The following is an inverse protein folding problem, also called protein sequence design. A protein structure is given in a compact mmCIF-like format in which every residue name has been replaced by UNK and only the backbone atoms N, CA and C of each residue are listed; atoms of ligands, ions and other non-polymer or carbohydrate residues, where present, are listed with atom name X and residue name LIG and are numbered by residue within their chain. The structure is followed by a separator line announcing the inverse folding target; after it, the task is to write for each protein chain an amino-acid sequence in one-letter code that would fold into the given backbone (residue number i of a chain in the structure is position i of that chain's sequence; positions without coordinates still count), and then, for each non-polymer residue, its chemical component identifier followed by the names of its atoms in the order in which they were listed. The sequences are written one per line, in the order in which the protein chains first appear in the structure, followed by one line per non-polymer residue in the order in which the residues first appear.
data_IF_571128219234
#
_entry.id   IF_571128219234
#
_cell.length_a   1.000
_cell.length_b   1.000
_cell.length_c   1.000
_cell.angle_alpha   90.00
_cell.angle_beta   90.00
_cell.angle_gamma   90.00
#
_symmetry.space_group_name_H-M   'P 1'
#
loop_
_entity.id
_entity.type
_entity.pdbx_description
1 polymer ?
#
# COMPACT_ATOMS: atom_id res chain seq x y z
N UNK A 1 -14.21 -25.57 -13.68
CA UNK A 1 -13.42 -26.30 -12.43
C UNK A 1 -13.18 -25.24 -11.29
N UNK A 2 -14.70 -25.47 -10.76
CA UNK A 2 -14.83 -23.96 -9.82
C UNK A 2 -15.06 -24.96 -8.55
N UNK A 3 -14.94 -25.42 -7.78
CA UNK A 3 -15.01 -25.91 -6.62
C UNK A 3 -13.83 -25.52 -5.23
N UNK A 4 -12.86 -25.01 -5.10
CA UNK A 4 -11.77 -24.92 -4.20
C UNK A 4 -12.10 -24.26 -3.21
N UNK A 5 -12.30 -22.80 -3.68
CA UNK A 5 -12.39 -21.52 -3.06
C UNK A 5 -13.38 -21.21 -1.88
N UNK A 6 -14.31 -21.89 -1.93
CA UNK A 6 -15.76 -21.61 -0.83
C UNK A 6 -15.60 -21.82 0.53
N UNK A 7 -14.09 -22.68 1.10
CA UNK A 7 -14.05 -23.81 2.36
C UNK A 7 -13.20 -23.08 3.16
N UNK A 8 -12.39 -21.98 2.73
CA UNK A 8 -11.65 -21.65 3.59
C UNK A 8 -12.24 -20.28 4.25
N UNK A 9 -13.25 -19.27 3.85
CA UNK A 9 -13.40 -18.39 4.07
C UNK A 9 -14.43 -18.73 5.63
N UNK A 10 -14.42 -19.99 5.52
CA UNK A 10 -15.56 -19.75 7.24
C UNK A 10 -14.82 -19.78 8.16
N UNK A 11 -13.73 -20.29 8.51
CA UNK A 11 -12.66 -20.62 9.64
C UNK A 11 -12.16 -18.89 10.31
N UNK A 12 -12.07 -18.11 9.47
CA UNK A 12 -11.53 -16.28 10.12
C UNK A 12 -12.35 -15.73 10.79
N UNK A 13 -13.82 -16.02 10.39
CA UNK A 13 -15.04 -15.26 10.81
C UNK A 13 -14.88 -15.62 12.63
N UNK A 14 -14.65 -16.56 12.91
CA UNK A 14 -14.94 -16.94 14.19
C UNK A 14 -14.10 -16.78 15.19
N UNK A 15 -12.88 -16.02 15.01
CA UNK A 15 -12.11 -15.38 15.97
C UNK A 15 -12.46 -14.53 16.24
N UNK A 16 -13.25 -13.56 16.06
CA UNK A 16 -14.03 -12.31 16.24
C UNK A 16 -15.15 -12.23 17.54
N UNK A 17 -15.50 -13.51 17.71
CA UNK A 17 -16.73 -13.20 18.10
C UNK A 17 -16.78 -13.57 19.65
N UNK A 18 -15.71 -14.16 20.23
CA UNK A 18 -15.23 -14.45 21.51
C UNK A 18 -15.42 -13.02 22.41
N UNK A 19 -16.57 -12.44 23.20
CA UNK A 19 -16.60 -11.51 24.05
C UNK A 19 -15.70 -11.84 25.54
N UNK A 20 -14.17 -11.86 25.77
CA UNK A 20 -13.65 -12.10 26.78
C UNK A 20 -12.81 -10.97 26.55
N UNK A 21 -12.47 -9.91 26.69
CA UNK A 21 -11.69 -8.94 27.63
C UNK A 21 -10.52 -8.99 26.75
N UNK A 22 -10.32 -8.89 25.75
CA UNK A 22 -9.04 -8.07 25.17
C UNK A 22 -9.14 -6.71 25.12
N UNK A 23 -8.61 -6.22 26.61
CA UNK A 23 -8.33 -5.41 27.01
C UNK A 23 -7.50 -4.29 26.32
N UNK A 24 -7.46 -3.19 25.19
CA UNK A 24 -6.36 -3.11 24.64
C UNK A 24 -6.35 -1.71 25.72
N UNK A 25 -5.11 -1.60 26.35
CA UNK A 25 -5.11 -0.32 27.25
C UNK A 25 -4.06 0.21 26.39
N UNK A 26 -4.77 1.57 25.95
CA UNK A 26 -3.58 2.89 25.39
C UNK A 26 -3.03 2.97 26.92
N UNK A 27 -1.96 3.56 26.62
CA UNK A 27 -0.78 4.18 28.00
C UNK A 27 -1.20 5.50 27.91
N UNK A 28 -1.41 6.04 28.46
CA UNK A 28 -1.35 7.79 28.73
C UNK A 28 -0.05 8.28 28.75
N UNK A 29 0.58 8.78 27.13
CA UNK A 29 1.88 9.07 27.72
C UNK A 29 2.39 9.86 26.22
N UNK A 30 2.25 11.07 25.84
CA UNK A 30 3.27 11.92 24.81
C UNK A 30 2.20 11.54 23.71
N UNK A 31 1.75 12.64 22.88
CA UNK A 31 1.50 12.52 21.27
C UNK A 31 2.38 11.29 20.67
N UNK A 32 2.27 10.17 21.11
CA UNK A 32 3.06 9.06 20.30
C UNK A 32 2.43 9.58 18.46
N UNK A 33 3.23 9.16 17.44
CA UNK A 33 3.04 8.99 16.56
C UNK A 33 1.90 7.56 16.42
N UNK A 34 0.68 7.97 16.15
CA UNK A 34 -0.34 6.82 15.15
C UNK A 34 0.28 5.63 14.96
N UNK A 35 0.15 4.40 14.88
CA UNK A 35 1.31 3.39 14.41
C UNK A 35 1.01 3.02 12.85
N UNK A 36 0.36 3.83 11.89
CA UNK A 36 0.24 4.09 10.60
C UNK A 36 1.28 5.29 10.26
N UNK A 37 1.40 5.87 11.11
CA UNK A 37 1.78 7.01 10.55
C UNK A 37 3.06 6.99 9.32
N UNK A 38 2.91 7.44 8.18
CA UNK A 38 4.19 7.15 7.63
C UNK A 38 5.51 7.51 7.62
N UNK A 39 5.50 8.27 8.63
CA UNK A 39 6.99 9.31 9.01
C UNK A 39 7.30 8.50 10.16
N UNK A 40 6.85 7.46 10.82
CA UNK A 40 7.16 6.93 12.02
C UNK A 40 8.31 5.32 11.70
N UNK A 41 9.57 5.71 12.08
CA UNK A 41 10.97 4.62 12.00
C UNK A 41 10.80 3.63 13.24
N UNK A 42 10.36 2.74 12.93
CA UNK A 42 10.19 1.59 13.60
C UNK A 42 10.51 -0.12 12.71
N UNK A 43 11.07 -0.85 13.53
CA UNK A 43 11.23 -1.65 13.23
C UNK A 43 10.08 -2.71 13.33
N UNK A 44 9.28 -3.33 12.04
CA UNK A 44 7.96 -4.21 12.67
C UNK A 44 8.23 -5.16 11.48
N UNK A 45 6.88 -6.54 11.57
CA UNK A 45 6.68 -7.50 11.00
C UNK A 45 5.31 -7.17 10.65
N UNK A 46 4.58 -7.61 10.01
CA UNK A 46 3.32 -8.01 9.13
C UNK A 46 3.10 -9.30 8.24
N UNK A 47 1.97 -9.44 8.19
CA UNK A 47 1.23 -10.51 7.50
C UNK A 47 0.21 -10.10 7.16
N UNK A 48 -0.24 -9.85 6.05
CA UNK A 48 -1.46 -9.94 4.97
C UNK A 48 -2.04 -10.60 3.89
N UNK A 49 -3.53 -10.19 4.45
CA UNK A 49 -4.38 -11.45 3.25
C UNK A 49 -5.33 -10.47 1.99
N UNK A 50 -5.07 -11.06 1.14
CA UNK A 50 -6.09 -10.55 0.11
C UNK A 50 -6.35 -11.72 -0.76
N UNK A 51 -6.33 -11.58 -1.99
CA UNK A 51 -6.21 -12.91 -2.84
C UNK A 51 -5.60 -13.96 -2.33
N UNK A 52 -4.07 -13.25 -2.02
CA UNK A 52 -3.32 -14.11 -1.81
C UNK A 52 -2.42 -13.51 -0.43
N UNK A 53 -1.27 -14.50 0.15
CA UNK A 53 -0.65 -14.22 1.40
C UNK A 53 0.49 -13.40 1.46
N UNK A 54 0.51 -12.24 1.60
CA UNK A 54 1.87 -11.51 2.09
C UNK A 54 2.22 -11.50 3.35
N UNK A 55 3.88 -11.28 3.56
CA UNK A 55 5.18 -10.95 4.06
C UNK A 55 5.13 -9.59 4.15
N UNK A 56 5.31 -9.05 5.63
CA UNK A 56 6.46 -7.47 4.85
C UNK A 56 7.10 -7.28 6.38
N UNK A 57 8.01 -6.42 6.01
CA UNK A 57 8.75 -6.03 7.35
C UNK A 57 9.29 -5.03 6.91
N UNK A 58 9.63 -3.83 7.91
CA UNK A 58 10.74 -3.28 8.13
C UNK A 58 11.29 -3.18 9.01
N UNK A 59 13.02 -2.70 9.06
CA UNK A 59 13.72 -2.65 10.09
C UNK A 59 14.54 -0.92 10.32
N UNK A 60 14.94 -1.07 11.00
CA UNK A 60 15.01 0.75 11.39
C UNK A 60 16.30 0.21 11.78
N UNK A 61 17.16 1.10 11.12
CA UNK A 61 18.95 1.22 11.59
C UNK A 61 19.59 2.43 12.76
N UNK A 62 18.03 3.22 12.71
CA UNK A 62 18.49 4.63 13.69
C UNK A 62 16.83 5.34 13.71
N UNK A 63 16.52 6.34 14.27
CA UNK A 63 15.48 7.14 14.39
C UNK A 63 15.38 7.60 13.13
N UNK A 64 16.14 7.72 12.20
CA UNK A 64 15.80 8.26 10.76
C UNK A 64 16.13 7.42 9.57
N UNK A 65 16.55 6.58 9.78
CA UNK A 65 16.44 5.52 8.55
C UNK A 65 15.83 4.46 8.81
N UNK A 66 15.11 3.43 7.63
CA UNK A 66 14.68 2.18 8.14
C UNK A 66 14.36 1.66 6.86
N UNK A 67 14.81 0.32 6.34
CA UNK A 67 14.52 -0.55 4.95
C UNK A 67 12.79 -1.10 5.34
N UNK A 68 12.16 -1.19 3.96
CA UNK A 68 11.24 -1.95 4.20
C UNK A 68 10.93 -3.24 3.17
N UNK A 69 10.88 -4.05 3.07
CA UNK A 69 10.24 -5.05 1.86
C UNK A 69 9.15 -5.55 2.37
N UNK A 70 8.37 -6.43 1.69
CA UNK A 70 7.57 -6.70 1.20
C UNK A 70 7.39 -8.35 0.16
N UNK A 71 6.76 -9.66 0.05
CA UNK A 71 6.59 -10.19 -0.89
C UNK A 71 5.60 -11.21 -0.65
N UNK A 72 5.05 -11.35 -1.63
CA UNK A 72 3.54 -12.21 -1.51
C UNK A 72 3.90 -13.68 -1.88
N UNK A 73 2.86 -14.38 -1.73
CA UNK A 73 3.28 -16.01 -2.12
C UNK A 73 3.09 -15.88 -3.84
N UNK A 74 4.17 -16.64 -3.97
CA UNK A 74 4.64 -17.03 -5.52
C UNK A 74 5.61 -15.84 -5.78
N UNK A 75 5.88 -14.92 -5.42
CA UNK A 75 6.72 -13.89 -5.55
C UNK A 75 5.68 -13.10 -6.78
N UNK A 76 4.88 -12.91 -7.09
CA UNK A 76 4.27 -12.53 -8.02
C UNK A 76 4.09 -10.84 -7.72
N UNK A 77 4.00 -10.53 -6.23
CA UNK A 77 3.92 -8.98 -5.67
C UNK A 77 5.37 -9.13 -5.13
N UNK A 78 6.78 -8.58 -5.07
CA UNK A 78 7.33 -7.80 -4.19
C UNK A 78 8.16 -6.35 -4.29
N UNK A 79 8.74 -6.04 -3.46
CA UNK A 79 8.68 -4.49 -2.76
C UNK A 79 9.92 -4.73 -1.98
N UNK A 80 11.05 -3.88 -2.13
CA UNK A 80 12.06 -3.36 -1.88
C UNK A 80 12.28 -2.07 -1.68
N UNK A 81 12.50 -1.32 -0.27
CA UNK A 81 12.69 0.00 -0.50
C UNK A 81 13.37 0.77 1.28
N UNK A 82 13.99 1.73 0.82
CA UNK A 82 14.48 2.79 1.78
C UNK A 82 13.37 3.90 2.42
N UNK A 83 13.86 4.20 3.72
CA UNK A 83 13.22 5.57 3.90
C UNK A 83 14.21 6.23 4.44
N UNK A 84 13.79 7.31 4.88
CA UNK A 84 14.90 8.64 5.94
C UNK A 84 14.02 9.84 6.04
N UNK A 85 13.97 10.06 7.61
CA UNK A 85 13.29 10.90 8.08
C UNK A 85 14.21 12.03 7.96
N UNK A 86 13.26 13.08 7.15
CA UNK A 86 13.78 14.51 7.65
C UNK A 86 12.83 15.25 8.54
N UNK A 87 13.29 16.91 8.50
CA UNK A 87 12.99 17.55 9.96
C UNK A 87 11.38 18.07 8.89
N UNK A 88 11.20 18.03 7.55
CA UNK A 88 10.00 18.63 6.74
C UNK A 88 9.30 17.12 6.80
N UNK A 89 9.60 15.27 6.58
CA UNK A 89 8.78 14.34 6.27
C UNK A 89 9.54 13.80 6.24
N UNK A 90 9.47 12.07 5.74
CA UNK A 90 9.86 11.52 4.99
C UNK A 90 10.10 10.83 3.49
N UNK A 91 11.31 10.60 3.16
CA UNK A 91 11.43 10.25 1.83
C UNK A 91 11.78 9.25 1.75
N UNK A 92 11.26 8.46 0.96
CA UNK A 92 11.19 6.88 0.57
C UNK A 92 11.95 7.09 -0.80
N UNK A 93 12.30 5.47 -1.33
CA UNK A 93 12.57 5.07 -2.33
C UNK A 93 12.09 3.83 -2.29
N UNK A 94 11.56 3.35 -3.43
CA UNK A 94 10.91 1.79 -3.56
C UNK A 94 11.28 1.13 -4.93
N UNK A 95 11.74 0.15 -5.15
CA UNK A 95 11.90 -1.16 -6.02
C UNK A 95 10.59 -2.17 -5.78
N UNK A 96 10.22 -2.58 -7.15
CA UNK A 96 9.13 -3.66 -6.81
C UNK A 96 9.02 -4.19 -8.33
N UNK A 97 8.07 -5.64 -8.50
CA UNK A 97 7.12 -5.76 -9.08
C UNK A 97 5.77 -6.09 -8.75
N UNK A 98 5.04 -5.70 -9.60
CA UNK A 98 3.51 -6.17 -9.18
C UNK A 98 3.23 -6.61 -10.59
N UNK A 99 2.39 -8.12 -10.54
CA UNK A 99 1.79 -8.55 -11.23
C UNK A 99 -0.09 -8.34 -11.35
N UNK A 100 -0.73 -8.17 -12.56
CA UNK A 100 -2.11 -7.34 -12.30
C UNK A 100 -2.82 -8.64 -13.16
N UNK A 101 -4.12 -8.74 -12.31
CA UNK A 101 -5.45 -9.49 -12.34
C UNK A 101 -5.54 -9.86 -13.94
N UNK A 102 -4.99 -9.10 -14.92
CA UNK A 102 -5.52 -8.74 -16.04
C UNK A 102 -4.22 -9.28 -16.99
N UNK A 103 -3.49 -10.39 -16.10
CA UNK A 103 -1.92 -10.60 -16.92
C UNK A 103 -1.30 -9.51 -17.05
N UNK A 104 -1.17 -8.54 -16.92
CA UNK A 104 -0.02 -7.02 -17.11
C UNK A 104 0.84 -7.73 -15.69
N UNK A 105 2.34 -6.85 -16.28
CA UNK A 105 3.52 -7.03 -15.20
C UNK A 105 3.92 -5.83 -14.84
N UNK A 106 4.13 -5.34 -13.81
CA UNK A 106 4.67 -3.55 -13.80
C UNK A 106 6.19 -3.68 -12.93
N UNK A 107 7.10 -3.62 -13.28
CA UNK A 107 8.91 -3.22 -12.47
C UNK A 107 8.20 -1.62 -12.22
N UNK A 108 8.72 -1.34 -11.06
CA UNK A 108 8.01 0.18 -10.62
C UNK A 108 9.52 0.63 -9.65
N UNK A 109 9.78 1.82 -10.13
CA UNK A 109 11.04 2.59 -9.16
C UNK A 109 10.73 3.86 -9.07
N UNK A 110 10.62 3.47 -7.42
CA UNK A 110 9.41 5.44 -7.20
C UNK A 110 10.94 5.96 -5.93
N UNK A 111 10.19 7.50 -6.02
CA UNK A 111 10.97 8.06 -4.94
C UNK A 111 9.91 9.10 -4.76
N UNK A 112 9.71 9.25 -3.28
CA UNK A 112 8.06 10.12 -2.68
C UNK A 112 8.36 10.48 -1.43
N UNK A 113 7.65 11.67 -1.43
CA UNK A 113 7.78 12.21 0.49
C UNK A 113 6.43 11.68 0.63
N UNK A 114 6.54 12.21 2.10
CA UNK A 114 5.27 12.45 2.67
C UNK A 114 5.36 13.59 4.10
N UNK A 115 4.65 14.23 3.95
CA UNK A 115 5.07 15.67 4.57
C UNK A 115 3.70 15.84 5.80
N UNK A 116 3.67 15.84 6.90
CA UNK A 116 2.85 15.72 8.13
C UNK A 116 2.76 17.39 8.22
N UNK A 117 1.18 17.91 7.72
CA UNK A 117 1.14 18.80 8.08
C UNK A 117 0.60 19.49 9.38
N UNK A 118 0.81 18.55 10.09
CA UNK A 118 0.64 19.36 11.16
C UNK A 118 1.85 19.46 12.38
N UNK A 119 2.70 19.69 11.61
CA UNK A 119 4.18 20.36 11.58
C UNK A 119 4.16 21.69 11.57
N UNK A 120 3.22 22.18 11.12
CA UNK A 120 2.84 23.38 10.35
C UNK A 120 1.39 24.22 11.30
N UNK A 121 1.09 23.41 12.18
CA UNK A 121 0.06 23.34 12.71
C UNK A 121 -1.66 23.36 12.09
N UNK A 122 -1.63 23.04 10.95
CA UNK A 122 -2.32 22.42 10.38
C UNK A 122 -3.15 21.16 10.68
N UNK A 123 -4.19 20.58 11.51
CA UNK A 123 -4.75 19.60 11.60
C UNK A 123 -6.36 19.70 12.08
N UNK A 124 -6.93 20.24 11.40
CA UNK A 124 -8.56 20.31 11.13
C UNK A 124 -9.24 19.02 12.10
N UNK A 125 -9.89 19.18 12.46
CA UNK A 125 -10.74 17.73 13.39
C UNK A 125 -9.99 17.03 13.73
N UNK A 126 -8.70 17.12 14.11
CA UNK A 126 -7.78 15.99 14.61
C UNK A 126 -7.16 15.23 13.64
N UNK A 127 -7.42 15.45 12.34
CA UNK A 127 -7.19 14.55 11.08
C UNK A 127 -5.47 14.80 11.05
N UNK A 128 -4.74 14.00 11.23
CA UNK A 128 -3.65 14.53 10.29
C UNK A 128 -3.25 13.92 8.80
N UNK A 129 -3.02 14.96 8.26
CA UNK A 129 -2.73 14.75 6.72
C UNK A 129 -1.20 15.12 6.77
N UNK A 130 -1.20 13.96 5.48
CA UNK A 130 0.15 14.21 4.83
C UNK A 130 -0.05 14.04 3.32
N UNK A 131 -0.23 15.34 2.66
CA UNK A 131 0.59 15.27 1.35
C UNK A 131 1.97 14.47 0.90
N UNK A 132 1.34 13.99 -0.19
CA UNK A 132 2.30 12.86 -0.85
C UNK A 132 2.49 13.62 -2.34
N UNK A 133 4.07 13.59 -3.03
CA UNK A 133 4.26 13.57 -4.05
C UNK A 133 5.56 12.61 -4.31
N UNK A 134 6.10 12.56 -5.70
CA UNK A 134 6.64 12.17 -6.09
C UNK A 134 6.77 11.65 -7.53
N UNK A 135 7.80 10.52 -8.07
CA UNK A 135 8.19 10.16 -9.17
C UNK A 135 8.22 8.56 -9.64
N UNK A 136 7.51 8.08 -10.41
CA UNK A 136 7.88 7.13 -10.12
C UNK A 136 8.57 6.07 -12.08
N UNK A 137 9.51 5.65 -12.33
CA UNK A 137 9.25 5.15 -13.64
C UNK A 137 8.79 3.60 -13.22
N UNK A 138 8.37 3.16 -14.53
CA UNK A 138 7.47 2.11 -14.57
C UNK A 138 7.78 1.11 -15.91
N UNK A 139 7.98 -0.23 -16.22
CA UNK A 139 8.16 -0.48 -17.23
C UNK A 139 7.76 -2.14 -17.08
N UNK A 140 7.16 -2.68 -18.11
CA UNK A 140 5.94 -3.33 -17.85
C UNK A 140 5.57 -3.83 -19.39
N UNK A 141 4.69 -4.84 -19.17
CA UNK A 141 4.19 -5.50 -20.29
C UNK A 141 2.30 -5.41 -19.81
N UNK A 142 2.15 -4.68 -21.07
CA UNK A 142 0.02 -5.02 -20.90
C UNK A 142 -0.47 -5.39 -22.09
N UNK A 143 -1.47 -6.21 -21.30
CA UNK A 143 -2.65 -6.99 -22.52
C UNK A 143 -3.02 -5.95 -23.51
N UNK A 144 -2.89 -6.45 -24.67
CA UNK A 144 -3.36 -5.68 -25.39
C UNK A 144 -5.70 -6.45 -26.32
N UNK A 145 -6.20 -7.06 -25.21
CA UNK A 145 -7.20 -7.39 -25.03
C UNK A 145 -8.29 -6.32 -24.93
N UNK A 146 -7.83 -5.60 -24.30
CA UNK A 146 -9.01 -3.97 -23.87
C UNK A 146 -9.26 -2.88 -25.30
N UNK A 147 -10.09 -3.29 -25.53
CA UNK A 147 -10.64 -2.22 -26.70
C UNK A 147 -10.77 -0.75 -25.93
N UNK A 148 -9.46 -0.10 -26.84
CA UNK A 148 -9.69 1.20 -26.96
C UNK A 148 -8.59 1.72 -26.09
N UNK A 149 -7.11 0.77 -25.82
CA UNK A 149 -5.98 1.28 -25.38
C UNK A 149 -4.86 1.87 -26.21
N UNK A 150 -4.70 2.92 -26.11
CA UNK A 150 -3.43 3.75 -27.25
C UNK A 150 -2.42 2.78 -27.12
N UNK A 151 -1.93 2.41 -26.42
CA UNK A 151 -0.62 1.86 -25.89
C UNK A 151 -0.44 0.75 -27.36
N UNK A 152 -1.60 0.12 -27.56
CA UNK A 152 -1.84 -1.75 -28.44
C UNK A 152 -2.11 -1.12 -30.12
N UNK A 153 -2.81 -0.01 -29.96
CA UNK A 153 -2.83 0.63 -31.69
C UNK A 153 -1.38 0.87 -32.32
N UNK A 154 -0.42 1.55 -31.56
CA UNK A 154 1.19 1.57 -32.73
C UNK A 154 2.09 0.87 -32.06
N UNK A 155 2.24 0.05 -31.49
CA UNK A 155 2.88 -0.86 -30.88
C UNK A 155 2.98 -2.51 -31.27
N UNK A 156 4.41 -2.57 -31.42
CA UNK A 156 4.39 -4.42 -32.42
C UNK A 156 4.47 -5.34 -31.10
N UNK A 157 3.12 -6.14 -31.09
CA UNK A 157 2.72 -7.31 -30.00
C UNK A 157 4.29 -8.20 -30.00
N UNK A 158 4.29 -8.48 -28.64
CA UNK A 158 4.83 -9.65 -28.36
C UNK A 158 3.56 -10.75 -28.23
N UNK A 159 3.57 -11.87 -29.40
CA UNK A 159 2.82 -13.04 -28.95
C UNK A 159 3.76 -14.35 -27.99
N UNK A 160 3.21 -14.77 -26.77
CA UNK A 160 3.40 -15.46 -26.40
C UNK A 160 1.75 -16.22 -26.79
N UNK A 161 2.04 -17.36 -26.22
CA UNK A 161 0.78 -18.99 -26.79
C UNK A 161 -0.43 -18.33 -26.26
N UNK A 162 -0.50 -17.80 -25.48
CA UNK A 162 -2.22 -17.55 -24.72
C UNK A 162 -2.08 -16.01 -24.27
N UNK A 163 -1.50 -15.29 -24.63
CA UNK A 163 -1.55 -13.73 -24.56
C UNK A 163 -1.29 -12.71 -25.96
N UNK A 164 -1.47 -11.80 -26.30
CA UNK A 164 -1.11 -10.86 -26.95
C UNK A 164 -0.51 -9.49 -25.88
N UNK A 165 0.80 -8.98 -25.57
CA UNK A 165 1.20 -8.12 -24.44
C UNK A 165 2.12 -7.08 -25.57
N UNK A 166 1.89 -5.99 -24.94
CA UNK A 166 2.85 -4.27 -25.10
C UNK A 166 3.60 -4.22 -24.56
N UNK A 167 5.58 -4.22 -24.35
CA UNK A 167 5.60 -3.28 -23.70
C UNK A 167 5.48 -1.82 -23.52
N UNK A 168 5.38 -1.60 -22.39
CA UNK A 168 5.02 -0.13 -21.97
C UNK A 168 6.17 0.23 -20.96
N UNK A 169 6.42 1.51 -21.17
CA UNK A 169 7.06 2.31 -20.10
C UNK A 169 6.83 3.52 -19.62
N UNK A 170 6.80 4.27 -18.58
CA UNK A 170 6.43 5.29 -18.41
C UNK A 170 7.30 6.01 -17.32
N UNK A 171 7.20 7.22 -17.62
CA UNK A 171 8.10 8.24 -16.35
C UNK A 171 6.62 9.21 -15.45
N UNK A 172 6.61 9.01 -14.78
CA UNK A 172 5.25 9.49 -14.06
C UNK A 172 5.74 10.62 -12.67
N UNK A 173 4.84 11.42 -12.59
CA UNK A 173 4.82 12.05 -11.02
C UNK A 173 3.28 11.88 -10.44
N UNK A 174 3.72 11.95 -9.52
CA UNK A 174 2.25 11.43 -8.48
C UNK A 174 1.95 12.86 -7.52
N UNK A 175 0.30 12.90 -6.76
CA UNK A 175 0.45 13.81 -6.09
C UNK A 175 -0.78 13.41 -5.21
N UNK A 176 -0.70 13.21 -3.70
CA UNK A 176 -1.73 12.79 -3.26
C UNK A 176 -2.22 12.84 -2.14
N UNK A 177 -3.06 12.79 -0.96
CA UNK A 177 -2.37 12.89 0.62
C UNK A 177 -3.10 11.48 1.12
N UNK A 178 -2.74 11.34 1.78
CA UNK A 178 -2.82 10.52 3.48
C UNK A 178 -2.67 10.72 4.81
N UNK A 179 -4.01 10.52 4.34
CA UNK A 179 -4.87 10.70 6.17
C UNK A 179 -5.02 9.78 7.14
N UNK A 180 -4.95 10.26 8.33
CA UNK A 180 -5.23 9.36 9.23
C UNK A 180 -6.08 10.38 10.48
N UNK A 181 -7.13 9.45 11.03
CA UNK A 181 -8.25 10.34 11.81
C UNK A 181 -8.07 8.78 13.27
N UNK A 182 -7.88 9.27 14.23
CA UNK A 182 -8.13 8.81 15.60
C UNK A 182 -9.46 8.92 15.92
N UNK A 183 -10.21 7.60 16.06
CA UNK A 183 -12.10 7.83 16.45
C UNK A 183 -12.14 7.50 17.87
N UNK A 184 -11.06 6.37 18.16
CA UNK A 184 -11.12 5.89 19.30
C UNK A 184 -9.78 5.89 19.94
N UNK A 185 -9.37 5.19 21.03
CA UNK A 185 -7.93 4.98 21.85
C UNK A 185 -7.37 4.04 20.72
N UNK A 186 -8.50 3.20 20.40
CA UNK A 186 -7.89 1.63 19.80
C UNK A 186 -8.06 1.99 18.38
N UNK A 187 -9.25 2.27 17.69
CA UNK A 187 -9.65 2.53 16.22
C UNK A 187 -8.95 3.83 15.54
N UNK A 188 -8.15 3.79 14.16
CA UNK A 188 -7.51 5.05 13.71
C UNK A 188 -8.48 4.53 11.81
N UNK A 189 -8.99 5.57 11.50
CA UNK A 189 -9.54 5.49 9.93
C UNK A 189 -8.66 6.26 9.50
N UNK A 190 -8.19 5.38 8.09
CA UNK A 190 -7.00 5.43 7.27
C UNK A 190 -7.58 5.97 5.83
N UNK A 191 -7.21 6.78 5.03
CA UNK A 191 -7.26 7.41 3.69
C UNK A 191 -6.60 7.71 3.00
N UNK A 192 -5.88 7.17 1.67
CA UNK A 192 -5.15 7.61 0.91
C UNK A 192 -5.73 7.62 -0.27
N UNK A 193 -5.55 8.90 -1.20
CA UNK A 193 -5.88 9.35 -2.64
C UNK A 193 -4.82 9.97 -3.09
N UNK A 194 -4.23 9.20 -4.47
CA UNK A 194 -3.31 9.78 -5.51
C UNK A 194 -3.61 9.75 -6.58
N UNK A 195 -3.31 10.63 -7.46
CA UNK A 195 -3.64 10.60 -9.10
C UNK A 195 -1.89 11.01 -9.82
N UNK A 196 -1.80 10.17 -10.44
CA UNK A 196 -0.46 10.17 -11.20
C UNK A 196 -0.57 10.45 -12.68
N UNK A 197 -0.01 11.25 -13.71
CA UNK A 197 0.27 11.51 -14.82
C UNK A 197 1.60 11.33 -15.11
N UNK A 198 2.16 10.95 -16.63
CA UNK A 198 3.11 10.39 -17.02
C UNK A 198 3.69 10.58 -18.65
N UNK A 199 4.50 10.09 -19.19
CA UNK A 199 4.91 9.97 -20.62
C UNK A 199 4.19 8.81 -21.36
N UNK A 200 3.93 9.04 -22.22
CA UNK A 200 3.43 8.07 -23.52
C UNK A 200 2.06 7.92 -22.72
N UNK A 201 1.41 9.11 -22.22
CA UNK A 201 0.01 8.96 -22.31
C UNK A 201 -0.66 8.01 -20.53
N UNK A 202 0.53 7.48 -20.25
CA UNK A 202 0.14 7.60 -18.77
C UNK A 202 -1.01 8.23 -17.48
N UNK A 203 -1.48 7.29 -17.21
CA UNK A 203 -2.03 8.16 -15.87
C UNK A 203 -2.68 7.19 -14.75
N UNK A 204 -2.73 7.46 -13.62
CA UNK A 204 -3.09 6.15 -12.99
C UNK A 204 -4.25 7.12 -11.70
N UNK A 205 -4.96 6.50 -10.98
CA UNK A 205 -5.47 6.56 -9.80
C UNK A 205 -5.25 5.79 -8.84
N UNK A 206 -5.13 6.04 -7.43
CA UNK A 206 -4.84 4.88 -6.82
C UNK A 206 -5.88 5.32 -5.23
N UNK A 207 -6.95 4.85 -4.74
CA UNK A 207 -7.08 4.87 -3.53
C UNK A 207 -7.15 4.04 -2.69
N UNK A 208 -6.88 4.60 -1.09
CA UNK A 208 -6.98 3.21 -0.17
C UNK A 208 -7.98 3.69 0.87
N UNK A 209 -8.34 3.20 1.55
CA UNK A 209 -9.13 3.20 2.49
C UNK A 209 -9.72 2.40 3.71
N UNK A 210 -9.81 2.39 5.21
CA UNK A 210 -10.38 1.38 5.84
C UNK A 210 -10.02 1.94 7.94
N UNK A 211 -10.01 0.93 8.20
CA UNK A 211 -9.74 0.68 9.76
C UNK A 211 -8.23 -0.21 10.09
N UNK A 212 -8.09 0.61 11.49
CA UNK A 212 -6.86 0.27 12.41
C UNK A 212 -7.35 0.12 13.42
N UNK A 213 -7.00 -1.49 14.10
CA UNK A 213 -7.40 -1.55 15.45
C UNK A 213 -6.21 -2.03 16.25
N UNK A 214 -6.02 -0.81 17.24
CA UNK A 214 -4.55 -1.52 18.02
C UNK A 214 -5.07 -2.41 18.81
N UNK A 215 -4.43 -3.71 19.01
CA UNK A 215 -5.14 -5.07 19.89
C UNK A 215 -4.15 -4.42 21.09
N UNK A 216 -2.93 -4.35 21.21
CA UNK A 216 -1.57 -4.06 22.48
C UNK A 216 -0.98 -3.07 22.14
N UNK A 217 0.26 -2.34 22.63
CA UNK A 217 1.22 -1.42 22.43
C UNK A 217 1.83 -1.79 21.17
N UNK A 218 1.88 -2.78 20.72
CA UNK A 218 3.03 -3.95 19.43
C UNK A 218 2.09 -4.36 18.46
N UNK A 219 0.88 -4.48 18.81
CA UNK A 219 -0.01 -5.29 17.65
C UNK A 219 -0.94 -4.48 17.10
N UNK A 220 -1.50 -4.39 15.63
CA UNK A 220 -2.37 -4.05 15.45
C UNK A 220 -3.52 -4.97 13.94
N UNK A 221 -4.20 -5.00 14.07
CA UNK A 221 -5.25 -5.77 12.73
C UNK A 221 -5.53 -4.03 11.87
N UNK A 222 -5.65 -4.84 10.68
CA UNK A 222 -6.29 -3.54 9.75
C UNK A 222 -7.01 -4.00 8.63
N UNK A 223 -7.98 -3.73 8.21
CA UNK A 223 -8.66 -3.82 6.86
C UNK A 223 -9.09 -3.15 6.05
N UNK A 224 -8.18 -3.08 4.81
CA UNK A 224 -8.22 -1.87 4.13
C UNK A 224 -9.07 -2.30 2.70
N UNK A 225 -9.79 -1.52 1.82
CA UNK A 225 -10.44 -1.81 0.44
C UNK A 225 -9.10 -0.76 -0.36
N UNK A 226 -8.59 -1.32 -1.09
CA UNK A 226 -7.83 -0.89 -2.27
C UNK A 226 -8.20 -0.66 -3.03
N UNK A 227 -7.74 0.17 -4.32
CA UNK A 227 -8.41 0.29 -5.31
C UNK A 227 -7.27 1.18 -6.73
N UNK A 228 -7.29 0.70 -7.56
CA UNK A 228 -5.80 0.96 -8.62
C UNK A 228 -6.70 0.86 -10.10
N UNK A 229 -6.19 1.91 -10.51
CA UNK A 229 -6.63 2.16 -11.53
C UNK A 229 -5.21 2.87 -12.97
N UNK A 230 -5.10 2.49 -13.89
CA UNK A 230 -4.02 2.50 -14.60
C UNK A 230 -3.66 2.80 -15.88
N UNK A 231 -2.48 2.88 -16.34
CA UNK A 231 -2.28 2.24 -17.97
C UNK A 231 -2.07 1.07 -17.84
N UNK A 232 -1.44 0.31 -16.99
CA UNK A 232 -1.29 -0.84 -16.68
C UNK A 232 -2.42 -2.40 -16.25
N UNK A 233 -3.59 -1.52 -15.51
CA UNK A 233 -4.75 -2.26 -15.72
C UNK A 233 -5.71 -1.69 -14.74
N UNK A 234 -6.18 -2.40 -14.14
CA UNK A 234 -7.28 -2.05 -12.95
C UNK A 234 -7.70 -3.04 -12.01
N UNK A 235 -7.38 -3.02 -10.74
CA UNK A 235 -7.24 -3.65 -9.28
C UNK A 235 -7.76 -3.11 -8.00
N UNK A 236 -9.20 -4.20 -7.76
CA UNK A 236 -9.77 -3.99 -6.59
C UNK A 236 -9.84 -4.77 -5.70
N UNK A 237 -9.01 -4.79 -4.54
CA UNK A 237 -8.86 -5.96 -3.29
C UNK A 237 -9.27 -5.10 -1.93
N UNK A 238 -9.52 -6.35 -1.19
CA UNK A 238 -9.83 -6.07 0.35
C UNK A 238 -8.79 -6.63 1.18
N UNK A 239 -7.92 -5.86 1.72
CA UNK A 239 -6.84 -6.86 2.52
C UNK A 239 -6.95 -6.48 4.44
N UNK A 240 -6.90 -7.46 4.63
CA UNK A 240 -6.54 -8.07 6.48
C UNK A 240 -5.56 -8.28 6.61
N UNK A 241 -5.02 -7.34 7.48
CA UNK A 241 -3.20 -7.35 7.91
C UNK A 241 -2.70 -7.11 9.33
N UNK A 242 -1.90 -8.48 9.74
CA UNK A 242 -1.83 -7.89 11.02
C UNK A 242 -0.35 -7.70 11.17
N UNK A 243 0.38 -6.60 11.99
CA UNK A 243 1.49 -6.23 12.14
C UNK A 243 1.86 -6.43 13.39
N UNK A 244 3.41 -6.52 13.92
CA UNK A 244 3.71 -6.35 15.55
C UNK A 244 5.20 -5.80 15.25
N UNK A 245 5.01 -4.75 16.55
CA UNK A 245 6.09 -3.46 16.09
C UNK A 245 7.03 -4.39 17.03
N UNK A 246 8.62 -4.15 16.79
CA UNK A 246 9.21 -4.46 17.71
C UNK A 246 9.59 -2.97 18.36
N UNK A 247 10.55 -2.71 19.65
CA UNK A 247 11.08 -1.84 20.31
C UNK A 247 11.27 -1.05 19.18
#
# INVERSE_FOLDING_TARGET
MTARSTLLMAGILFICFFPSAIQCRASDEERQKLDQDPTKVISKFGISYSDELSISGSFAFDPVRKINIRLSEGLEEWRIGGSWLFKFGIVNVNFGENQLDDGGSQTNYSIGTFAPLSKFGFAPWDIQIFPMAGYTYNDGDIPCDREGEPACENLEPKSSEDSLTVSYESHSAYLGLFNLKKISERWTAIAILNGSIGTNDYSGVFANGGLACQLTKRQSIKLLGVYIDNSYGQEGKAILAYSYQFN
#
